data_IF_126585333141
#
_entry.id   IF_126585333141
#
_cell.length_a   1.000
_cell.length_b   1.000
_cell.length_c   1.000
_cell.angle_alpha   90.00
_cell.angle_beta   90.00
_cell.angle_gamma   90.00
#
_symmetry.space_group_name_H-M   'P 1'
#
loop_
_entity.id
_entity.type
_entity.pdbx_description
1 polymer ?
#
# COMPACT_ATOMS: atom_id res chain seq x y z
N UNK A 1 -23.68 50.09 -8.92
CA UNK A 1 -23.57 48.05 -8.48
C UNK A 1 -21.98 48.56 -7.88
N UNK A 2 -22.42 48.08 -6.44
CA UNK A 2 -20.70 48.00 -5.22
C UNK A 2 -20.20 46.78 -6.26
N UNK A 3 -19.13 46.75 -6.69
CA UNK A 3 -18.35 45.94 -6.91
C UNK A 3 -17.69 45.68 -5.98
N UNK A 4 -18.24 44.29 -4.80
CA UNK A 4 -17.58 43.60 -4.16
C UNK A 4 -16.28 43.30 -4.18
N UNK A 5 -15.10 44.22 -3.97
CA UNK A 5 -13.89 43.84 -3.62
C UNK A 5 -13.21 42.82 -3.21
N UNK A 6 -13.79 41.23 -3.84
CA UNK A 6 -13.15 40.03 -2.85
C UNK A 6 -11.92 40.28 -1.98
N UNK A 7 -11.87 41.15 -0.87
CA UNK A 7 -10.86 41.29 0.39
C UNK A 7 -10.68 39.65 0.91
N UNK A 8 -10.27 39.00 -0.24
CA UNK A 8 -9.94 37.85 -0.04
C UNK A 8 -8.66 37.57 0.72
N UNK A 9 -7.79 37.77 1.96
CA UNK A 9 -6.37 37.80 1.79
C UNK A 9 -5.75 36.72 1.09
N UNK A 10 -5.28 37.37 -0.14
CA UNK A 10 -4.70 36.44 -0.24
C UNK A 10 -3.49 36.75 0.23
N UNK A 11 -3.50 35.73 1.46
CA UNK A 11 -2.58 34.46 1.59
C UNK A 11 -1.43 34.22 0.82
N UNK A 12 -0.72 35.15 -0.21
CA UNK A 12 0.46 34.07 -0.91
C UNK A 12 0.97 33.52 0.22
N UNK A 13 0.42 31.66 0.35
CA UNK A 13 1.61 31.10 0.93
C UNK A 13 2.83 31.11 0.87
N UNK A 14 3.38 31.49 1.68
CA UNK A 14 4.88 31.64 1.54
C UNK A 14 5.49 29.95 1.43
N UNK A 15 6.68 30.09 0.30
CA UNK A 15 7.14 29.46 0.26
C UNK A 15 7.09 28.40 1.09
N UNK A 16 7.26 28.43 1.95
CA UNK A 16 7.88 27.67 3.59
C UNK A 16 6.39 27.13 3.72
N UNK A 17 5.22 27.49 3.82
CA UNK A 17 3.60 26.74 3.84
C UNK A 17 3.57 26.12 2.78
N UNK A 18 4.12 26.42 1.81
CA UNK A 18 3.95 25.36 0.58
C UNK A 18 4.50 24.05 0.48
N UNK A 19 5.51 23.99 1.16
CA UNK A 19 6.82 23.32 1.75
C UNK A 19 6.08 22.46 2.86
N UNK A 20 5.69 22.86 3.86
CA UNK A 20 5.42 22.59 4.98
C UNK A 20 3.91 21.30 4.69
N UNK A 21 2.80 21.92 3.16
CA UNK A 21 1.73 21.02 3.01
C UNK A 21 2.19 20.03 2.33
N UNK A 22 3.54 20.57 1.70
CA UNK A 22 3.69 18.83 0.89
C UNK A 22 4.50 18.12 1.81
N UNK A 23 5.72 18.70 2.78
CA UNK A 23 6.13 17.47 3.85
C UNK A 23 5.07 16.61 4.56
N UNK A 24 4.19 17.14 4.83
CA UNK A 24 2.72 16.52 5.61
C UNK A 24 2.12 15.63 4.71
N UNK A 25 1.87 16.08 3.18
CA UNK A 25 1.35 15.40 2.16
C UNK A 25 1.92 13.83 1.70
N UNK A 26 3.86 13.81 2.21
CA UNK A 26 4.47 13.10 2.05
C UNK A 26 4.42 12.00 3.27
N UNK A 27 4.43 12.69 4.16
CA UNK A 27 4.57 12.18 5.46
C UNK A 27 3.11 11.05 5.59
N UNK A 28 2.68 11.66 5.47
CA UNK A 28 1.12 11.10 5.67
C UNK A 28 1.16 9.76 4.50
N UNK A 29 1.35 9.70 3.19
CA UNK A 29 1.62 8.86 2.50
C UNK A 29 2.43 7.37 3.05
N UNK A 30 3.44 7.62 3.42
CA UNK A 30 4.56 7.30 4.41
C UNK A 30 4.14 6.27 5.30
N UNK A 31 3.67 7.02 6.17
CA UNK A 31 2.53 6.25 7.45
C UNK A 31 1.28 5.22 6.48
N UNK A 32 0.81 5.54 5.57
CA UNK A 32 -0.33 4.94 5.10
C UNK A 32 0.37 3.74 4.60
N UNK A 33 1.39 3.79 3.69
CA UNK A 33 1.94 2.64 2.93
C UNK A 33 2.40 1.82 4.57
N UNK A 34 2.98 2.47 4.93
CA UNK A 34 3.32 1.41 6.43
C UNK A 34 2.22 0.36 6.96
N UNK A 35 1.45 0.98 7.23
CA UNK A 35 -0.28 0.63 7.38
C UNK A 35 -0.69 -0.33 6.79
N UNK A 36 -0.76 -0.45 5.43
CA UNK A 36 -1.10 -1.25 4.16
C UNK A 36 0.12 -2.46 4.11
N UNK A 37 1.31 -2.52 4.12
CA UNK A 37 2.28 -3.29 4.33
C UNK A 37 2.24 -4.36 5.27
N UNK A 38 1.56 -3.88 6.77
CA UNK A 38 1.17 -4.98 7.42
C UNK A 38 -0.21 -6.07 7.47
N UNK A 39 -1.15 -4.89 6.89
CA UNK A 39 -2.10 -5.59 6.41
C UNK A 39 -2.06 -6.97 5.44
N UNK A 40 -0.99 -6.30 4.14
CA UNK A 40 -0.76 -7.50 3.08
C UNK A 40 -0.13 -8.39 4.02
N UNK A 41 1.00 -8.48 4.44
CA UNK A 41 1.69 -9.54 5.35
C UNK A 41 0.51 -10.20 5.47
N UNK A 42 -0.71 -9.43 6.51
CA UNK A 42 -1.41 -10.61 7.06
C UNK A 42 -2.16 -11.38 5.82
N UNK A 43 -3.10 -10.51 5.18
CA UNK A 43 -3.14 -11.10 3.96
C UNK A 43 -2.85 -12.39 3.01
N UNK A 44 -1.17 -11.87 3.37
CA UNK A 44 -0.36 -12.97 2.27
C UNK A 44 -0.47 -14.53 3.19
N UNK A 45 0.04 -14.20 4.33
CA UNK A 45 -0.09 -15.70 5.07
C UNK A 45 -1.22 -16.17 5.25
N UNK A 46 -2.68 -15.94 4.79
CA UNK A 46 -3.32 -16.52 4.95
C UNK A 46 -3.89 -16.95 3.78
N UNK A 47 -3.65 -16.35 2.84
CA UNK A 47 -3.00 -16.86 1.52
C UNK A 47 -2.79 -17.79 1.39
N UNK A 48 -1.53 -17.54 1.94
CA UNK A 48 -0.24 -19.20 1.59
C UNK A 48 -1.10 -20.58 2.73
N UNK A 49 -1.62 -20.30 4.05
CA UNK A 49 -2.37 -21.35 4.65
C UNK A 49 -3.43 -21.86 3.57
N UNK A 50 -4.15 -21.12 2.71
CA UNK A 50 -5.36 -21.62 1.96
C UNK A 50 -4.43 -22.26 1.02
N UNK A 51 -3.55 -21.88 0.28
CA UNK A 51 -2.64 -22.42 -1.04
C UNK A 51 -2.38 -24.12 -0.18
N UNK A 52 -1.66 -23.80 0.67
CA UNK A 52 -1.53 -25.01 1.62
C UNK A 52 -2.55 -26.33 1.79
N UNK A 53 -3.86 -25.86 2.37
CA UNK A 53 -4.46 -26.72 2.61
C UNK A 53 -5.75 -27.31 1.48
N UNK A 54 -5.35 -26.37 0.41
CA UNK A 54 -6.06 -26.89 -1.22
C UNK A 54 -4.85 -28.11 -1.54
N UNK A 55 -3.62 -27.85 -1.44
CA UNK A 55 -2.76 -28.58 -1.80
C UNK A 55 -2.21 -29.72 -1.12
N UNK A 56 -2.74 -30.18 -0.02
CA UNK A 56 -3.22 -31.23 0.73
C UNK A 56 -4.32 -32.04 0.94
N UNK A 57 -5.04 -31.16 0.50
CA UNK A 57 -6.40 -32.25 0.85
C UNK A 57 -7.41 -32.11 -0.23
N UNK A 58 -6.98 -31.52 -1.14
CA UNK A 58 -7.59 -31.29 -2.63
C UNK A 58 -6.64 -31.54 -3.43
N UNK A 59 -5.61 -31.60 -4.25
CA UNK A 59 -4.89 -31.64 -4.75
C UNK A 59 -4.20 -33.23 -4.61
N UNK A 60 -4.11 -33.66 -3.51
CA UNK A 60 -2.66 -34.84 -3.08
C UNK A 60 -1.32 -34.17 -3.79
N UNK A 61 -1.20 -32.94 -3.57
CA UNK A 61 0.57 -32.19 -4.75
C UNK A 61 1.09 -32.36 -3.35
N UNK A 62 1.05 -32.78 -2.28
CA UNK A 62 1.83 -32.55 -0.96
C UNK A 62 1.40 -33.68 0.09
N UNK A 63 1.87 -35.03 -0.13
CA UNK A 63 2.14 -35.73 1.37
C UNK A 63 1.84 -35.61 3.03
N UNK A 64 2.03 -34.46 3.24
CA UNK A 64 2.16 -34.05 4.71
C UNK A 64 2.01 -32.34 4.10
N UNK A 65 1.22 -31.31 5.42
CA UNK A 65 1.12 -30.17 5.38
C UNK A 65 2.54 -29.12 5.65
N UNK A 66 3.15 -28.82 4.36
CA UNK A 66 4.13 -28.05 4.69
C UNK A 66 3.94 -26.44 5.82
N UNK A 67 4.84 -26.45 6.89
CA UNK A 67 4.55 -25.29 7.66
C UNK A 67 4.70 -23.99 6.72
N UNK A 68 3.49 -23.08 6.93
CA UNK A 68 3.34 -22.37 6.16
C UNK A 68 4.12 -20.65 5.97
N UNK A 69 5.24 -20.70 7.39
CA UNK A 69 6.46 -20.64 6.89
C UNK A 69 7.60 -20.52 6.20
N UNK A 70 7.82 -22.31 6.18
CA UNK A 70 8.53 -22.62 4.94
C UNK A 70 8.44 -22.25 3.45
N UNK A 71 6.99 -22.04 3.12
CA UNK A 71 6.96 -21.96 2.10
C UNK A 71 6.86 -20.44 1.81
N UNK A 72 6.80 -19.74 2.81
CA UNK A 72 7.18 -18.03 2.67
C UNK A 72 8.03 -17.60 2.76
N UNK A 73 9.54 -18.95 3.04
CA UNK A 73 10.99 -18.68 2.91
C UNK A 73 11.29 -19.23 1.69
N UNK A 74 10.46 -19.91 0.68
CA UNK A 74 10.89 -20.82 -0.25
C UNK A 74 10.92 -19.20 -0.76
N UNK A 75 11.23 -19.09 -2.57
CA UNK A 75 11.56 -18.16 -3.25
C UNK A 75 10.94 -17.67 -3.98
N UNK A 76 9.92 -18.52 -3.97
CA UNK A 76 8.60 -18.20 -4.83
C UNK A 76 7.95 -17.25 -4.18
N UNK A 77 7.54 -17.80 -2.45
CA UNK A 77 6.94 -16.89 -1.98
C UNK A 77 7.56 -14.85 -1.69
N UNK A 78 8.97 -15.70 -1.28
CA UNK A 78 9.26 -14.38 -1.31
C UNK A 78 9.42 -13.68 -2.82
N UNK A 79 9.56 -13.79 -3.68
CA UNK A 79 8.81 -13.09 -5.03
C UNK A 79 7.55 -12.43 -5.05
N UNK A 80 6.56 -13.20 -4.62
CA UNK A 80 5.36 -12.82 -4.44
C UNK A 80 4.79 -12.28 -3.70
N UNK A 81 5.29 -11.88 -2.82
CA UNK A 81 5.37 -11.21 -1.26
C UNK A 81 5.54 -9.75 -1.95
N UNK A 82 7.50 -9.80 -2.55
CA UNK A 82 7.83 -8.34 -2.75
C UNK A 82 7.40 -7.65 -4.30
N UNK A 83 7.00 -8.33 -4.71
CA UNK A 83 6.13 -8.01 -5.71
C UNK A 83 4.73 -7.43 -5.84
N UNK A 84 3.85 -8.00 -4.45
CA UNK A 84 2.85 -7.41 -3.54
C UNK A 84 3.04 -6.36 -2.99
N UNK A 85 4.26 -5.74 -2.35
CA UNK A 85 4.40 -4.98 -1.88
C UNK A 85 5.20 -3.39 -2.48
N UNK A 86 5.75 -4.13 -4.08
CA UNK A 86 6.08 -3.00 -4.96
C UNK A 86 4.39 -2.71 -5.68
N UNK A 87 3.33 -3.19 -5.71
CA UNK A 87 2.21 -2.80 -6.50
C UNK A 87 1.54 -1.63 -5.20
N UNK A 88 1.23 -1.96 -3.77
CA UNK A 88 1.30 -1.14 -2.84
C UNK A 88 1.98 0.11 -2.87
N UNK A 89 3.20 0.30 -2.99
CA UNK A 89 3.94 1.63 -3.22
C UNK A 89 3.56 2.22 -3.98
N UNK A 90 3.01 1.72 -6.03
CA UNK A 90 2.57 2.35 -6.66
C UNK A 90 1.56 2.57 -6.55
N UNK A 91 0.55 1.78 -5.61
CA UNK A 91 -0.79 2.43 -5.83
C UNK A 91 -0.64 3.63 -4.62
N UNK A 92 -0.43 3.98 -3.24
CA UNK A 92 -0.04 4.73 -2.58
C UNK A 92 0.29 6.10 -3.37
N UNK A 93 1.61 5.82 -4.26
CA UNK A 93 2.38 6.90 -4.90
C UNK A 93 1.36 7.57 -6.21
N UNK A 94 1.25 6.80 -6.99
CA UNK A 94 0.28 6.71 -8.24
C UNK A 94 -1.45 7.53 -7.97
N UNK A 95 -2.06 7.03 -6.71
CA UNK A 95 -3.06 7.90 -6.68
C UNK A 95 -3.42 9.35 -7.06
N UNK A 96 -2.68 10.17 -6.70
CA UNK A 96 -3.00 11.66 -7.41
C UNK A 96 -2.80 10.75 -9.02
N UNK A 97 -2.44 10.63 -9.49
CA UNK A 97 -2.16 10.72 -11.07
C UNK A 97 -3.34 9.86 -11.56
N UNK A 98 -4.10 9.72 -10.78
CA UNK A 98 -6.05 8.82 -11.38
C UNK A 98 -6.98 9.81 -10.86
N UNK A 99 -6.82 10.79 -9.65
CA UNK A 99 -7.69 11.54 -9.70
C UNK A 99 -7.47 12.61 -10.23
N UNK A 100 -7.24 12.52 -11.45
CA UNK A 100 -7.94 14.34 -12.59
C UNK A 100 -9.45 13.83 -12.46
N UNK A 101 -10.13 13.94 -11.70
CA UNK A 101 -11.80 14.35 -12.23
C UNK A 101 -11.88 15.53 -11.16
#
# INVERSE_FOLDING_TARGET
MLKRRKLGTVYTLSPFQKLMKWCIGVTSKIIFTIVIWILWFGVYYVLLGIINFLGANLANLWSEEIPTMDFFRSIMGQVFYVIGMIFIVIYVFFDKLFRRK
#
